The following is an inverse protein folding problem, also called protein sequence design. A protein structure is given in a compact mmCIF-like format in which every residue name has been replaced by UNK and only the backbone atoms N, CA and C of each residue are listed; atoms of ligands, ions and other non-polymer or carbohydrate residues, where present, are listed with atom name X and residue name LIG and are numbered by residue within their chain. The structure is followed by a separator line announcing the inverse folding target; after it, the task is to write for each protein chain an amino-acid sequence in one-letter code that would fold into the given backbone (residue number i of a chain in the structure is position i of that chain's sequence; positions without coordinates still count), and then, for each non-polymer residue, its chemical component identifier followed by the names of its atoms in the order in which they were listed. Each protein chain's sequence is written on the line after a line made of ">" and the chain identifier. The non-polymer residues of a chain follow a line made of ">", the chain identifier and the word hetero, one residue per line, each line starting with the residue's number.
data_IF_592785626040
#
_entry.id   IF_592785626040
#
_cell.length_a   1.000
_cell.length_b   1.000
_cell.length_c   1.000
_cell.angle_alpha   90.00
_cell.angle_beta   90.00
_cell.angle_gamma   90.00
#
_symmetry.space_group_name_H-M   'P 1'
#
loop_
_entity.id
_entity.type
_entity.pdbx_description
1 polymer ?
#
# COMPACT_ATOMS: atom_id res chain seq x y z
N UNK A 1 -18.72 24.25 52.74
CA UNK A 1 -19.57 23.60 51.43
C UNK A 1 -18.36 23.07 50.52
N UNK A 2 -17.31 23.22 50.69
CA UNK A 2 -15.93 22.85 49.74
C UNK A 2 -15.47 21.77 49.36
N UNK A 3 -15.62 20.65 49.91
CA UNK A 3 -14.84 19.42 49.73
C UNK A 3 -15.77 18.28 48.83
N UNK A 4 -17.15 18.40 48.43
CA UNK A 4 -17.55 17.49 48.09
C UNK A 4 -18.09 17.72 46.95
N UNK A 5 -17.89 18.79 46.08
CA UNK A 5 -18.14 19.74 45.01
C UNK A 5 -16.58 19.36 43.90
N UNK A 6 -15.69 19.52 44.95
CA UNK A 6 -14.22 19.09 44.66
C UNK A 6 -13.94 17.41 44.20
N UNK A 7 -14.44 16.59 44.70
CA UNK A 7 -14.08 15.39 44.54
C UNK A 7 -15.43 14.78 43.73
N UNK A 8 -16.46 15.43 43.20
CA UNK A 8 -17.44 15.40 42.14
C UNK A 8 -16.36 15.93 41.18
N UNK A 9 -16.20 17.07 40.82
CA UNK A 9 -15.19 17.06 39.83
C UNK A 9 -14.19 16.44 38.90
N UNK A 10 -13.27 15.91 40.66
CA UNK A 10 -12.08 15.54 40.35
C UNK A 10 -12.63 14.11 39.52
N UNK A 11 -13.70 13.34 40.15
CA UNK A 11 -14.23 12.20 39.70
C UNK A 11 -14.81 12.40 38.17
N UNK A 12 -15.49 13.27 38.10
CA UNK A 12 -16.05 13.85 36.54
C UNK A 12 -14.91 13.76 35.80
N UNK A 13 -13.53 14.38 36.18
CA UNK A 13 -12.53 14.85 35.49
C UNK A 13 -11.34 13.37 34.93
N UNK A 14 -12.20 12.20 36.18
CA UNK A 14 -11.90 10.87 35.74
C UNK A 14 -12.00 9.95 35.23
N UNK A 15 -13.28 9.99 35.08
CA UNK A 15 -14.38 9.19 34.24
C UNK A 15 -14.17 9.72 33.04
N UNK A 16 -13.85 11.23 32.48
CA UNK A 16 -13.36 11.75 31.36
C UNK A 16 -12.46 11.12 30.17
N UNK A 17 -11.07 11.46 31.22
CA UNK A 17 -9.99 10.97 31.42
C UNK A 17 -9.74 9.52 30.98
N UNK A 18 -11.01 8.41 31.82
CA UNK A 18 -10.98 7.31 31.58
C UNK A 18 -11.85 6.87 30.20
N UNK A 19 -12.74 7.79 29.84
CA UNK A 19 -13.60 7.41 28.46
C UNK A 19 -12.62 8.37 27.04
N UNK A 20 -11.33 9.13 27.66
CA UNK A 20 -10.55 9.40 26.90
C UNK A 20 -9.62 8.35 26.05
N UNK A 21 -8.92 7.96 27.23
CA UNK A 21 -7.77 6.73 27.66
C UNK A 21 -8.58 5.12 27.10
N UNK A 22 -10.16 4.82 27.21
CA UNK A 22 -10.57 3.75 27.15
C UNK A 22 -11.34 4.00 25.45
N UNK A 23 -10.98 5.16 24.71
CA UNK A 23 -11.57 5.45 23.40
C UNK A 23 -10.55 5.69 22.41
N UNK A 24 -8.87 5.60 23.26
CA UNK A 24 -7.37 5.84 22.31
C UNK A 24 -6.71 4.42 22.73
N UNK A 25 -7.42 3.24 23.60
CA UNK A 25 -7.51 1.97 23.90
C UNK A 25 -8.11 1.16 22.95
N UNK A 26 -9.82 1.57 23.24
CA UNK A 26 -10.14 1.02 22.22
C UNK A 26 -10.60 0.69 21.02
N UNK A 27 -9.44 1.48 20.30
CA UNK A 27 -9.80 1.69 18.55
C UNK A 27 -8.70 0.80 18.07
N UNK A 28 -7.45 0.02 18.89
CA UNK A 28 -6.70 -0.67 18.18
C UNK A 28 -6.29 -2.01 18.90
N UNK A 29 -7.12 -2.59 18.97
CA UNK A 29 -7.31 -4.59 19.30
C UNK A 29 -6.41 -5.26 18.59
N UNK A 30 -5.70 -6.40 18.48
CA UNK A 30 -5.10 -6.68 17.45
C UNK A 30 -6.31 -7.26 16.26
N UNK A 31 -7.51 -7.93 16.60
CA UNK A 31 -8.53 -8.24 15.43
C UNK A 31 -8.69 -6.64 15.03
N UNK A 32 -9.06 -5.54 15.16
CA UNK A 32 -9.09 -4.60 14.64
C UNK A 32 -8.45 -4.21 13.74
N UNK A 33 -6.85 -4.26 14.09
CA UNK A 33 -5.82 -3.84 13.04
C UNK A 33 -5.45 -4.93 12.14
N UNK A 34 -6.09 -6.21 12.37
CA UNK A 34 -6.09 -7.30 11.12
C UNK A 34 -7.49 -7.08 10.63
N UNK A 35 -8.43 -6.83 10.85
CA UNK A 35 -9.45 -6.63 10.13
C UNK A 35 -9.58 -5.19 8.68
N UNK A 36 -8.84 -4.29 9.47
CA UNK A 36 -8.42 -2.69 8.63
C UNK A 36 -7.20 -3.53 7.82
N UNK A 37 -6.43 -4.09 8.25
CA UNK A 37 -5.07 -4.41 7.04
C UNK A 37 -5.85 -5.67 5.64
N UNK A 38 -7.04 -6.56 6.53
CA UNK A 38 -7.45 -7.01 5.44
C UNK A 38 -9.28 -7.02 5.01
N UNK A 39 -9.28 -6.26 4.74
CA UNK A 39 -10.52 -5.28 4.73
C UNK A 39 -10.33 -5.04 2.67
N UNK A 40 -11.97 -5.24 2.27
CA UNK A 40 -12.01 -5.64 1.26
C UNK A 40 -11.15 -4.07 0.33
N UNK A 41 -9.80 -4.28 -0.80
CA UNK A 41 -9.80 -3.59 -1.52
C UNK A 41 -7.98 -3.22 -0.12
N UNK A 42 -7.81 -4.02 0.66
CA UNK A 42 -6.47 -3.50 1.19
C UNK A 42 -5.34 -3.84 0.36
N UNK A 43 -5.60 -4.61 -0.84
CA UNK A 43 -4.65 -4.91 -1.86
C UNK A 43 -3.84 -3.44 -2.78
N UNK A 44 -4.82 -2.61 -2.55
CA UNK A 44 -4.04 -1.53 -3.15
C UNK A 44 -3.97 -0.35 -1.99
N UNK A 45 -4.71 -0.49 -1.14
CA UNK A 45 -4.01 0.40 0.19
C UNK A 45 -3.06 0.43 1.36
N UNK A 46 -2.43 -1.24 1.07
CA UNK A 46 -1.87 -1.75 1.79
C UNK A 46 -0.62 -1.35 1.30
N UNK A 47 -0.15 -0.78 -0.49
CA UNK A 47 0.70 -0.31 -1.29
C UNK A 47 1.48 0.84 -0.76
N UNK A 48 0.18 2.18 -0.12
CA UNK A 48 1.28 2.88 0.72
C UNK A 48 2.23 2.69 2.30
N UNK A 49 2.64 3.14 2.14
CA UNK A 49 3.34 2.43 3.53
C UNK A 49 2.77 3.57 5.00
N UNK A 50 2.38 4.58 4.82
CA UNK A 50 2.11 5.81 5.50
C UNK A 50 0.93 5.15 6.08
N UNK A 51 -0.40 4.51 5.06
CA UNK A 51 -1.40 4.21 5.40
C UNK A 51 -1.28 3.01 6.43
N UNK A 52 -0.78 2.23 6.33
CA UNK A 52 -0.10 0.36 6.47
C UNK A 52 0.13 1.34 8.19
N UNK A 53 1.09 2.16 8.19
CA UNK A 53 1.85 2.43 9.67
C UNK A 53 1.13 3.36 10.62
N UNK A 54 -0.17 3.94 9.42
CA UNK A 54 -0.63 4.98 10.25
C UNK A 54 -0.20 6.13 10.86
N UNK A 55 1.10 6.32 9.81
CA UNK A 55 1.75 7.44 10.18
C UNK A 55 1.54 8.77 8.90
N UNK A 56 1.81 10.39 9.42
CA UNK A 56 2.05 11.30 8.24
C UNK A 56 3.20 10.93 7.51
N UNK A 57 2.98 11.22 6.57
CA UNK A 57 3.91 11.36 5.29
C UNK A 57 5.38 11.70 5.39
N UNK A 58 5.22 13.12 6.76
CA UNK A 58 6.52 13.47 7.00
C UNK A 58 6.71 13.43 8.28
N UNK A 59 6.48 11.64 8.61
CA UNK A 59 6.84 11.22 10.27
C UNK A 59 8.70 10.75 9.94
N UNK A 60 9.23 11.29 11.25
CA UNK A 60 10.91 11.03 11.12
C UNK A 60 11.06 9.06 11.58
N UNK A 61 12.12 8.98 10.77
CA UNK A 61 11.93 7.28 10.65
C UNK A 61 12.19 6.63 11.95
N UNK A 62 12.69 7.41 13.30
CA UNK A 62 12.60 7.02 15.13
C UNK A 62 11.26 6.88 14.90
N UNK A 63 10.17 7.52 14.72
CA UNK A 63 8.69 7.26 15.37
C UNK A 63 7.97 6.89 14.15
N UNK A 64 8.32 6.16 12.99
CA UNK A 64 8.05 5.16 12.38
C UNK A 64 8.38 4.15 12.54
N UNK A 65 9.98 3.65 13.40
CA UNK A 65 10.21 2.18 13.94
C UNK A 65 9.39 2.10 15.16
N UNK A 66 8.60 3.41 16.12
CA UNK A 66 8.04 2.75 17.51
C UNK A 66 6.53 2.70 16.88
N UNK A 67 5.88 3.27 15.54
CA UNK A 67 4.73 2.54 14.98
C UNK A 67 4.63 1.33 14.81
N UNK A 68 6.01 1.03 13.28
CA UNK A 68 5.68 -0.47 13.44
C UNK A 68 6.08 -1.57 14.63
N UNK A 69 7.07 -1.40 15.28
CA UNK A 69 6.93 -2.24 17.10
C UNK A 69 5.89 -2.47 17.23
N UNK A 70 5.02 -1.12 18.03
CA UNK A 70 3.55 -1.12 17.91
C UNK A 70 2.81 -2.19 17.04
N UNK A 71 2.82 -1.96 16.12
CA UNK A 71 2.35 -2.82 15.20
C UNK A 71 1.97 -3.92 14.76
N UNK A 72 3.44 -4.57 14.76
CA UNK A 72 3.64 -6.17 14.91
C UNK A 72 3.61 -6.78 15.93
N UNK A 73 3.47 -6.13 16.81
CA UNK A 73 2.77 -6.73 18.23
C UNK A 73 1.47 -6.96 18.74
N UNK A 74 0.19 -5.54 17.74
CA UNK A 74 -0.58 -6.29 17.96
C UNK A 74 -1.51 -7.05 17.14
N UNK A 75 -0.52 -7.28 15.56
CA UNK A 75 -1.03 -8.36 14.40
C UNK A 75 0.02 -9.40 14.57
N UNK A 76 0.38 -9.70 16.06
CA UNK A 76 1.52 -11.05 15.50
C UNK A 76 0.77 -12.46 15.53
N UNK A 77 1.20 -13.39 14.80
CA UNK A 77 0.30 -14.69 15.35
C UNK A 77 0.32 -15.15 16.39
N UNK A 78 1.53 -14.95 17.15
CA UNK A 78 1.31 -15.64 18.51
C UNK A 78 -0.21 -15.50 19.45
N UNK A 79 -0.15 -13.94 19.04
CA UNK A 79 -0.88 -13.33 20.11
C UNK A 79 -2.62 -13.47 19.56
N UNK A 80 -2.55 -13.63 18.17
CA UNK A 80 -3.98 -13.79 17.49
C UNK A 80 -4.22 -15.31 17.12
N UNK A 81 -3.97 -15.84 17.99
CA UNK A 81 -4.12 -17.62 17.79
C UNK A 81 -5.66 -17.93 17.29
N UNK A 82 -6.41 -17.19 17.55
CA UNK A 82 -7.83 -17.90 16.98
C UNK A 82 -7.82 -17.39 15.10
N UNK A 83 -6.81 -16.63 15.12
CA UNK A 83 -7.21 -16.08 13.81
C UNK A 83 -5.44 -15.86 13.03
N UNK A 84 -4.78 -17.14 12.88
CA UNK A 84 -3.12 -17.34 12.84
C UNK A 84 -2.97 -16.73 11.26
N UNK A 85 -3.42 -17.26 10.53
CA UNK A 85 -3.37 -16.90 8.81
C UNK A 85 -3.87 -15.61 8.77
N UNK A 86 -5.12 -14.70 9.13
CA UNK A 86 -5.05 -13.22 8.87
C UNK A 86 -4.12 -12.74 9.39
N UNK A 87 -3.88 -12.49 10.79
CA UNK A 87 -2.62 -12.08 11.65
C UNK A 87 -0.82 -12.43 10.52
N UNK A 88 -0.39 -13.17 10.54
CA UNK A 88 0.56 -13.38 9.85
C UNK A 88 0.01 -12.43 8.39
N UNK A 89 -0.55 -12.68 7.32
CA UNK A 89 -1.12 -11.87 6.15
C UNK A 89 -0.63 -10.38 6.62
N UNK A 90 -1.45 -10.32 7.62
CA UNK A 90 -1.73 -8.56 8.70
C UNK A 90 -0.12 -7.89 8.79
N UNK A 91 0.73 -8.97 9.38
CA UNK A 91 1.82 -8.81 10.12
C UNK A 91 3.05 -8.65 8.63
N UNK A 92 2.91 -9.42 7.71
CA UNK A 92 3.83 -9.03 6.59
C UNK A 92 3.56 -7.79 6.09
N UNK A 93 2.11 -7.37 5.84
CA UNK A 93 2.07 -6.03 4.99
C UNK A 93 2.32 -4.85 5.90
N UNK A 94 2.38 -5.32 7.59
CA UNK A 94 3.11 -4.07 8.26
C UNK A 94 5.16 -4.63 8.26
N UNK A 95 5.48 -5.18 8.08
CA UNK A 95 6.88 -5.73 7.69
C UNK A 95 7.09 -5.11 6.76
N UNK A 96 6.66 -5.16 5.41
CA UNK A 96 6.65 -4.89 3.63
C UNK A 96 6.33 -2.97 3.80
N UNK A 97 5.61 -2.67 4.81
CA UNK A 97 5.37 -0.90 4.75
C UNK A 97 6.34 -0.70 5.35
N UNK A 98 7.38 -1.33 6.50
CA UNK A 98 8.45 -0.37 7.27
C UNK A 98 9.51 -0.72 6.58
N UNK A 99 9.69 -1.76 5.31
CA UNK A 99 11.09 -1.68 4.88
C UNK A 99 11.06 -0.91 3.61
N UNK A 100 9.74 -0.49 3.36
CA UNK A 100 9.68 0.67 2.03
C UNK A 100 10.62 1.56 2.04
N UNK A 101 9.78 2.22 3.58
CA UNK A 101 10.24 3.30 4.28
C UNK A 101 11.72 3.23 5.07
N UNK A 102 12.43 2.42 5.56
CA UNK A 102 14.21 1.81 6.33
C UNK A 102 15.07 1.64 4.87
N UNK A 103 14.75 1.12 4.00
CA UNK A 103 15.47 0.93 2.64
C UNK A 103 15.10 2.57 2.02
N UNK A 104 17.23 3.08 1.82
CA UNK A 104 17.26 4.52 0.82
C UNK A 104 16.40 4.44 -0.38
N UNK A 105 16.96 3.92 -1.38
CA UNK A 105 16.20 4.14 -2.55
C UNK A 105 14.49 3.72 -2.45
N UNK A 106 13.84 3.12 -1.51
CA UNK A 106 12.53 2.53 -1.62
C UNK A 106 11.86 3.90 -0.92
N UNK A 107 12.62 4.44 0.32
CA UNK A 107 12.17 5.77 0.76
C UNK A 107 11.89 6.65 -0.20
N UNK A 108 12.86 7.04 -0.99
CA UNK A 108 13.51 7.83 -2.11
C UNK A 108 11.97 7.77 -3.00
N UNK A 109 11.94 6.95 -3.54
CA UNK A 109 10.41 6.41 -4.49
C UNK A 109 9.68 7.26 -3.58
N UNK A 110 8.72 6.91 -2.29
CA UNK A 110 7.62 6.97 -1.36
C UNK A 110 7.98 8.85 -1.06
N UNK A 111 8.98 9.05 -1.15
CA UNK A 111 9.16 10.80 -0.43
C UNK A 111 8.72 11.37 -2.21
N UNK A 112 9.24 10.80 -3.45
CA UNK A 112 8.39 11.74 -4.80
C UNK A 112 7.25 11.57 -4.55
N UNK A 113 6.34 10.53 -4.32
CA UNK A 113 5.19 10.22 -4.61
C UNK A 113 4.79 11.15 -3.45
N UNK A 114 4.93 11.62 -2.64
CA UNK A 114 4.18 12.29 -1.73
C UNK A 114 4.66 13.53 -2.34
N UNK A 115 5.50 14.25 -2.62
CA UNK A 115 5.77 15.31 -2.77
C UNK A 115 5.02 15.47 -4.59
N UNK A 116 5.00 14.79 -5.26
CA UNK A 116 3.77 14.58 -6.76
C UNK A 116 2.54 15.00 -6.20
N UNK A 117 1.99 13.96 -5.17
CA UNK A 117 0.54 14.30 -4.26
C UNK A 117 0.77 15.43 -4.05
N UNK A 118 1.18 16.40 -3.24
CA UNK A 118 1.60 17.44 -2.84
C UNK A 118 1.02 18.53 -3.95
N UNK A 119 2.31 18.66 -5.05
CA UNK A 119 2.28 19.56 -6.02
C UNK A 119 0.87 19.42 -6.74
N UNK A 120 0.35 18.40 -6.88
CA UNK A 120 -0.83 17.75 -8.34
C UNK A 120 -2.27 18.21 -7.29
N UNK A 121 -2.06 18.17 -5.72
CA UNK A 121 -3.45 19.18 -5.01
C UNK A 121 -3.29 20.50 -5.00
N UNK A 122 -2.00 20.80 -5.03
CA UNK A 122 -1.92 22.51 -5.28
C UNK A 122 -1.94 23.09 -6.34
N UNK A 123 -2.25 22.17 -7.21
CA UNK A 123 -2.35 22.75 -8.74
C UNK A 123 -3.66 22.74 -9.07
N UNK A 124 -4.17 21.53 -8.74
CA UNK A 124 -5.97 21.29 -8.39
C UNK A 124 -6.55 22.11 -7.47
N UNK A 125 -6.00 22.71 -6.73
CA UNK A 125 -6.62 23.82 -6.00
C UNK A 125 -6.56 24.82 -6.63
N UNK A 126 -5.43 25.71 -7.31
CA UNK A 126 -5.03 26.50 -8.14
C UNK A 126 -6.18 26.95 -9.47
N UNK A 127 -6.43 25.56 -10.29
CA UNK A 127 -7.47 25.17 -11.19
C UNK A 127 -8.74 25.82 -10.82
N UNK A 128 -9.06 25.00 -9.19
CA UNK A 128 -10.38 25.82 -8.94
C UNK A 128 -10.51 26.80 -8.38
N UNK A 129 -9.91 27.42 -8.37
CA UNK A 129 -9.68 28.99 -7.58
C UNK A 129 -9.83 29.71 -9.26
N UNK A 130 -9.08 29.57 -10.21
CA UNK A 130 -9.23 29.98 -11.42
C UNK A 130 -10.65 30.23 -12.13
N UNK A 131 -11.31 29.33 -11.64
CA UNK A 131 -13.01 28.86 -12.04
C UNK A 131 -13.86 29.48 -11.06
N UNK A 132 -13.48 29.90 -9.80
CA UNK A 132 -14.21 29.99 -8.89
C UNK A 132 -14.02 31.82 -8.73
N UNK A 133 -15.94 32.28 -8.16
CA UNK A 133 -15.54 33.45 -8.42
C UNK A 133 -14.41 34.26 -7.11
N UNK A 134 -13.84 35.34 -7.30
CA UNK A 134 -12.79 35.98 -6.68
C UNK A 134 -13.52 36.33 -5.10
N UNK A 135 -13.09 35.52 -4.04
CA UNK A 135 -13.24 35.38 -3.04
C UNK A 135 -14.24 34.50 -2.48
N UNK A 136 -14.72 33.46 -2.71
CA UNK A 136 -15.02 32.11 -2.85
C UNK A 136 -14.09 31.56 -2.11
N UNK A 137 -14.58 31.26 -0.79
CA UNK A 137 -13.28 29.70 -0.20
C UNK A 137 -13.77 28.61 -0.58
N UNK A 138 -12.39 27.93 -0.65
CA UNK A 138 -12.17 26.68 -0.85
C UNK A 138 -12.80 25.64 0.31
N UNK A 139 -13.27 24.79 0.59
CA UNK A 139 -12.96 23.33 1.53
C UNK A 139 -11.85 23.03 1.72
N UNK A 140 -10.36 22.48 1.02
CA UNK A 140 -9.40 22.67 1.23
C UNK A 140 -8.30 23.70 1.45
N UNK A 141 -8.71 24.74 1.62
CA UNK A 141 -8.43 25.82 2.41
C UNK A 141 -8.44 25.65 3.99
N UNK A 142 -9.22 24.97 4.33
CA UNK A 142 -8.65 24.09 5.87
C UNK A 142 -7.35 23.12 5.68
N UNK A 143 -6.68 23.39 6.37
CA UNK A 143 -5.53 22.09 6.50
C UNK A 143 -5.81 21.15 6.52
N UNK A 144 -7.19 20.55 7.12
CA UNK A 144 -7.63 19.49 7.45
C UNK A 144 -7.96 18.69 6.31
N UNK A 145 -8.45 19.71 4.86
CA UNK A 145 -9.07 18.75 3.96
C UNK A 145 -8.14 18.69 3.03
N UNK A 146 -6.88 19.62 3.00
CA UNK A 146 -6.00 19.25 2.05
C UNK A 146 -5.21 18.34 2.89
N UNK A 147 -4.65 18.04 3.84
CA UNK A 147 -4.33 16.85 4.47
C UNK A 147 -5.26 15.55 3.98
N UNK A 148 -6.31 15.92 4.09
CA UNK A 148 -7.43 14.44 3.46
C UNK A 148 -6.99 14.43 1.88
N UNK A 149 -7.04 15.54 1.22
CA UNK A 149 -7.11 15.30 0.08
C UNK A 149 -5.12 14.75 -0.41
N UNK A 150 -4.03 15.42 -0.22
CA UNK A 150 -3.27 15.06 -0.25
C UNK A 150 -2.67 13.19 -0.08
N UNK A 151 -3.73 13.10 0.92
CA UNK A 151 -3.25 11.41 1.94
C UNK A 151 -4.18 10.51 0.64
N UNK A 152 -5.36 11.07 -0.18
CA UNK A 152 -6.33 10.48 -1.30
C UNK A 152 -5.32 10.13 -2.18
N UNK A 153 -4.70 11.32 -2.84
CA UNK A 153 -4.05 11.37 -4.02
C UNK A 153 -2.56 10.58 -3.69
N UNK A 154 -1.61 10.36 -2.99
CA UNK A 154 -0.83 9.34 -2.57
C UNK A 154 -1.62 7.76 -2.43
N UNK A 155 -2.08 7.07 -2.10
CA UNK A 155 -2.88 6.52 -2.02
C UNK A 155 -3.29 5.69 -3.28
N UNK A 156 -3.68 6.87 -4.39
CA UNK A 156 -3.95 6.57 -5.97
C UNK A 156 -2.94 6.85 -6.23
N UNK A 157 -1.83 7.73 -6.38
CA UNK A 157 -0.45 7.19 -7.33
C UNK A 157 0.73 5.74 -6.65
N UNK A 158 0.28 5.35 -5.45
CA UNK A 158 0.71 4.29 -4.95
C UNK A 158 0.04 3.17 -6.14
N UNK A 159 -1.29 3.45 -5.88
CA UNK A 159 -2.06 1.84 -6.66
C UNK A 159 -1.96 2.12 -8.07
N UNK A 160 -1.44 3.25 -8.61
CA UNK A 160 -1.47 3.84 -9.92
C UNK A 160 0.05 2.61 -10.78
N UNK A 161 1.08 2.90 -9.70
CA UNK A 161 2.74 2.59 -9.95
C UNK A 161 2.17 1.40 -9.74
N UNK A 162 1.45 0.48 -8.92
CA UNK A 162 1.25 -0.55 -8.82
C UNK A 162 1.20 -1.24 -9.62
N UNK A 163 -0.42 -0.87 -10.68
CA UNK A 163 -1.04 -1.16 -12.05
C UNK A 163 -0.38 -0.94 -13.56
N UNK A 164 0.67 0.09 -13.20
CA UNK A 164 1.91 -0.01 -14.19
C UNK A 164 2.98 -0.71 -14.12
N UNK A 165 3.51 -1.50 -13.17
CA UNK A 165 4.07 -2.46 -12.70
C UNK A 165 3.62 -3.81 -13.17
N UNK A 166 2.49 -4.23 -12.59
CA UNK A 166 1.99 -5.03 -13.30
C UNK A 166 1.75 -5.65 -14.78
N UNK A 167 1.28 -4.42 -15.20
CA UNK A 167 1.10 -4.37 -16.18
C UNK A 167 2.53 -4.26 -17.16
N UNK A 168 3.73 -4.03 -17.25
CA UNK A 168 5.22 -4.25 -17.63
C UNK A 168 5.36 -5.37 -17.27
N UNK A 169 5.05 -6.07 -15.90
CA UNK A 169 5.64 -7.69 -15.72
C UNK A 169 4.39 -8.87 -16.96
N UNK A 170 3.54 -8.20 -16.89
CA UNK A 170 2.94 -9.33 -18.26
C UNK A 170 3.28 -9.11 -19.58
N UNK A 171 3.45 -7.85 -19.51
CA UNK A 171 4.33 -7.56 -21.00
C UNK A 171 5.41 -8.32 -21.72
N UNK A 172 6.25 -7.96 -20.62
CA UNK A 172 7.50 -8.60 -20.25
C UNK A 172 6.96 -10.49 -20.71
N UNK A 173 6.01 -10.92 -19.46
CA UNK A 173 6.03 -12.45 -19.43
C UNK A 173 5.27 -13.08 -21.03
N UNK A 174 4.52 -11.98 -21.02
CA UNK A 174 3.93 -12.56 -22.52
C UNK A 174 4.95 -12.35 -23.90
N UNK A 175 5.51 -11.55 -23.93
CA UNK A 175 6.79 -11.94 -24.89
C UNK A 175 7.84 -12.86 -24.61
N UNK A 176 8.40 -13.31 -23.85
CA UNK A 176 8.93 -14.07 -23.15
C UNK A 176 8.71 -15.73 -23.37
N UNK A 177 6.47 -15.39 -23.43
CA UNK A 177 6.00 -16.43 -23.74
C UNK A 177 6.24 -16.96 -25.15
N UNK A 178 5.49 -15.86 -25.92
CA UNK A 178 5.68 -15.41 -27.44
C UNK A 178 7.19 -15.69 -28.03
N UNK A 179 8.72 -15.54 -27.58
CA UNK A 179 9.81 -15.80 -27.91
C UNK A 179 10.04 -17.55 -28.08
N UNK A 180 9.67 -18.36 -26.34
CA UNK A 180 9.78 -19.35 -26.37
C UNK A 180 8.66 -20.30 -27.35
N UNK A 181 7.80 -19.92 -27.52
CA UNK A 181 6.72 -20.04 -28.76
C UNK A 181 7.28 -20.70 -29.97
N UNK A 182 8.20 -19.34 -30.63
CA UNK A 182 8.18 -18.83 -31.70
C UNK A 182 9.41 -20.31 -31.96
N UNK A 183 10.66 -20.08 -31.11
CA UNK A 183 11.99 -20.67 -30.97
C UNK A 183 11.43 -22.48 -31.18
N UNK A 184 10.25 -22.90 -30.32
CA UNK A 184 9.76 -24.08 -30.39
C UNK A 184 9.14 -24.40 -32.23
N UNK A 185 8.76 -23.77 -32.38
CA UNK A 185 8.10 -23.85 -33.84
C UNK A 185 9.26 -24.39 -35.06
N UNK A 186 10.37 -23.12 -34.75
CA UNK A 186 10.85 -22.94 -35.28
C UNK A 186 12.27 -24.45 -35.37
N UNK A 187 12.13 -25.19 -33.95
CA UNK A 187 12.89 -26.51 -33.62
C UNK A 187 12.05 -27.20 -34.07
N UNK A 188 10.90 -27.34 -34.27
CA UNK A 188 10.00 -28.63 -35.49
C UNK A 188 10.08 -28.38 -36.26
N UNK A 189 9.77 -26.90 -37.37
CA UNK A 189 10.09 -27.01 -38.27
C UNK A 189 11.50 -27.52 -38.95
N UNK A 190 12.30 -27.34 -38.59
CA UNK A 190 13.90 -27.66 -38.47
C UNK A 190 13.89 -29.41 -38.34
N UNK A 191 13.32 -29.92 -37.44
CA UNK A 191 13.29 -31.73 -37.06
C UNK A 191 12.37 -32.13 -38.46
N UNK A 192 11.55 -31.56 -38.67
CA UNK A 192 10.75 -31.90 -39.78
C UNK A 192 11.16 -32.08 -41.34
N UNK A 193 11.82 -31.16 -41.17
CA UNK A 193 13.04 -31.06 -42.36
C UNK A 193 14.25 -31.99 -42.63
N UNK A 194 14.86 -32.15 -41.57
CA UNK A 194 15.74 -32.83 -41.42
C UNK A 194 15.29 -34.26 -41.86
N UNK A 195 13.98 -34.94 -40.87
CA UNK A 195 12.99 -35.74 -41.04
C UNK A 195 12.88 -36.17 -42.70
N UNK A 196 12.26 -35.15 -43.18
CA UNK A 196 11.78 -35.26 -44.38
C UNK A 196 13.58 -35.53 -45.37
N UNK A 197 14.30 -35.24 -45.32
CA UNK A 197 15.60 -35.65 -46.41
C UNK A 197 16.28 -35.97 -45.72
N UNK A 198 16.05 -36.87 -44.72
CA UNK A 198 16.44 -38.14 -44.67
C UNK A 198 15.59 -39.36 -45.01
N UNK A 199 14.01 -38.99 -44.99
CA UNK A 199 13.34 -40.14 -46.03
C UNK A 199 13.07 -40.03 -47.35
N UNK A 200 13.74 -38.76 -48.06
CA UNK A 200 13.77 -38.97 -49.23
C UNK A 200 15.14 -39.37 -49.58
N UNK A 201 16.44 -39.35 -48.94
CA UNK A 201 17.65 -39.93 -49.38
C UNK A 201 17.69 -41.53 -49.30
N UNK A 202 17.00 -42.19 -48.05
CA UNK A 202 16.53 -43.32 -47.93
C UNK A 202 15.93 -43.77 -49.08
N UNK A 203 14.43 -43.27 -49.88
CA UNK A 203 13.82 -43.91 -51.18
C UNK A 203 15.01 -43.87 -52.23
N UNK A 204 15.19 -42.80 -52.11
CA UNK A 204 16.43 -42.72 -53.60
C UNK A 204 17.44 -44.02 -53.63
N UNK A 205 17.90 -44.66 -52.69
CA UNK A 205 18.67 -45.27 -52.46
C UNK A 205 18.19 -47.03 -52.73
N UNK A 206 16.93 -46.74 -52.75
CA UNK A 206 16.24 -47.83 -52.69
C UNK A 206 16.02 -48.71 -54.43
N UNK A 207 16.07 -47.61 -55.29
CA UNK A 207 16.00 -48.12 -56.92
C UNK A 207 17.48 -48.47 -56.86
#
# INVERSE_FOLDING_TARGET
>A
MSSREESNGKFSNFYKDLKETESADSALTGKIQIERLLRPGSTYRNLNPYEVLQIDPHTPLEEVKKKYKRLTFLVHPDKNIDDKDKAQISFDAVKKAYNMLEEEDSRKQCESIVEEAEGRTKMMMEEKRRSLKKGEPLPEDDPAYFKRSVKVLIAKLFADLERKRKQLQEKISEEARKKRERELEVAERKSLEKEFAKNFEESDRAE
#
